data_IF_391136886113
#
_entry.id   IF_391136886113
#
_cell.length_a   1.000
_cell.length_b   1.000
_cell.length_c   1.000
_cell.angle_alpha   90.00
_cell.angle_beta   90.00
_cell.angle_gamma   90.00
#
_symmetry.space_group_name_H-M   'P 1'
#
loop_
_entity.id
_entity.type
_entity.pdbx_description
1 polymer ?
#
# COMPACT_ATOMS: atom_id res chain seq x y z
N UNK A 1 9.39 -20.97 36.13
CA UNK A 1 8.29 -19.84 36.81
C UNK A 1 7.65 -18.92 36.00
N UNK A 2 7.07 -19.43 34.79
CA UNK A 2 7.50 -17.60 33.53
C UNK A 2 5.40 -18.24 33.21
N UNK A 3 4.44 -18.52 33.62
CA UNK A 3 3.21 -18.41 33.24
C UNK A 3 1.82 -17.54 33.86
N UNK A 4 2.08 -16.47 34.45
CA UNK A 4 1.25 -15.68 35.46
C UNK A 4 0.88 -14.26 34.82
N UNK A 5 1.84 -13.89 33.98
CA UNK A 5 1.45 -12.53 33.57
C UNK A 5 0.65 -12.04 32.38
N UNK A 6 0.31 -13.17 31.42
CA UNK A 6 0.06 -13.38 29.92
C UNK A 6 -1.76 -12.75 30.34
N UNK A 7 -2.31 -13.44 31.24
CA UNK A 7 -3.56 -13.81 31.68
C UNK A 7 -4.30 -12.37 31.59
N UNK A 8 -3.26 -11.38 32.68
CA UNK A 8 -4.25 -9.85 33.39
C UNK A 8 -4.42 -9.33 32.42
N UNK A 9 -3.68 -8.74 31.32
CA UNK A 9 -3.41 -7.78 30.21
C UNK A 9 -4.52 -8.05 29.53
N UNK A 10 -4.64 -9.55 28.94
CA UNK A 10 -5.94 -9.91 27.83
C UNK A 10 -7.18 -9.93 28.53
N UNK A 11 -7.77 -9.73 30.19
CA UNK A 11 -8.50 -9.66 30.68
C UNK A 11 -8.89 -8.02 30.85
N UNK A 12 -8.30 -7.27 30.93
CA UNK A 12 -8.12 -6.10 30.64
C UNK A 12 -8.48 -5.06 29.58
N UNK A 13 -8.04 -5.42 28.81
CA UNK A 13 -7.82 -5.43 27.47
C UNK A 13 -9.72 -5.46 26.96
N UNK A 14 -10.34 -6.73 27.18
CA UNK A 14 -11.65 -6.90 27.22
C UNK A 14 -12.54 -6.40 27.69
N UNK A 15 -12.12 -5.99 29.42
CA UNK A 15 -13.20 -5.02 30.02
C UNK A 15 -13.05 -3.66 29.32
N UNK A 16 -11.66 -3.30 28.95
CA UNK A 16 -11.47 -1.74 28.06
C UNK A 16 -12.63 -1.76 26.66
N UNK A 17 -12.49 -2.89 25.85
CA UNK A 17 -13.00 -2.57 24.67
C UNK A 17 -15.30 -2.83 25.29
N UNK A 18 -15.47 -4.35 26.40
CA UNK A 18 -16.56 -3.89 26.31
C UNK A 18 -17.43 -2.99 26.90
N UNK A 19 -16.17 -2.44 27.70
CA UNK A 19 -17.03 -0.83 28.13
C UNK A 19 -17.58 0.25 27.44
N UNK A 20 -16.33 0.25 25.99
CA UNK A 20 -16.52 1.08 25.10
C UNK A 20 -17.91 0.66 24.56
N UNK A 21 -17.55 -0.75 23.79
CA UNK A 21 -18.95 -0.89 23.26
C UNK A 21 -20.51 -0.27 24.24
N UNK A 22 -20.66 -0.59 25.69
CA UNK A 22 -21.66 -0.63 26.26
C UNK A 22 -21.89 1.10 26.62
N UNK A 23 -20.63 1.68 26.25
CA UNK A 23 -21.30 3.17 26.24
C UNK A 23 -21.91 3.61 25.06
N UNK A 24 -21.20 3.35 23.65
CA UNK A 24 -22.07 3.36 22.45
C UNK A 24 -23.26 2.63 22.28
N UNK A 25 -23.95 2.04 23.41
CA UNK A 25 -25.15 1.02 22.86
C UNK A 25 -26.18 2.47 24.27
N UNK A 26 -25.65 2.57 24.98
CA UNK A 26 -25.91 3.71 26.32
C UNK A 26 -26.33 4.89 25.51
N UNK A 27 -25.66 5.20 24.37
CA UNK A 27 -25.90 6.82 23.55
C UNK A 27 -26.73 6.44 22.53
N UNK A 28 -27.00 5.36 22.14
CA UNK A 28 -27.99 5.34 21.05
C UNK A 28 -29.59 5.12 21.61
N UNK A 29 -29.73 4.80 22.35
CA UNK A 29 -31.15 4.95 23.30
C UNK A 29 -31.80 6.49 23.90
N UNK A 30 -31.25 7.42 23.51
CA UNK A 30 -31.49 8.97 24.19
C UNK A 30 -31.72 9.89 22.63
N UNK A 31 -31.39 9.11 21.25
CA UNK A 31 -30.98 9.63 20.09
C UNK A 31 -32.35 9.00 19.30
N UNK A 32 -33.52 9.53 18.64
CA UNK A 32 -34.16 8.44 18.26
C UNK A 32 -33.56 7.99 16.83
N UNK A 33 -33.65 6.96 16.26
CA UNK A 33 -33.20 6.02 15.26
C UNK A 33 -32.84 6.23 14.65
N UNK A 34 -31.12 6.97 14.57
CA UNK A 34 -29.86 6.39 13.73
C UNK A 34 -30.21 5.39 13.18
N UNK A 35 -30.58 5.57 11.80
CA UNK A 35 -30.32 4.18 11.01
C UNK A 35 -29.12 4.21 10.79
N UNK A 36 -27.85 3.64 11.83
CA UNK A 36 -26.40 3.07 11.41
C UNK A 36 -26.62 2.15 9.82
N UNK A 37 -26.94 2.73 8.59
CA UNK A 37 -26.49 2.05 7.92
C UNK A 37 -24.66 1.68 7.89
N UNK A 38 -25.21 0.41 8.29
CA UNK A 38 -23.75 -0.58 8.22
C UNK A 38 -23.23 -0.64 6.47
N UNK A 39 -22.46 0.35 6.13
CA UNK A 39 -21.75 0.49 5.18
C UNK A 39 -20.83 -0.60 5.34
N UNK A 40 -20.98 -1.56 4.98
CA UNK A 40 -19.98 -3.11 4.93
C UNK A 40 -19.07 -2.57 3.91
N UNK A 41 -17.32 -1.89 3.90
CA UNK A 41 -16.94 -1.18 3.07
C UNK A 41 -16.55 -2.72 2.70
N UNK A 42 -16.92 -3.42 1.27
CA UNK A 42 -16.18 -4.32 0.82
C UNK A 42 -15.36 -4.63 0.53
N UNK A 43 -14.17 -5.22 1.76
CA UNK A 43 -12.86 -5.34 1.05
C UNK A 43 -12.29 -6.10 0.28
N UNK A 44 -12.29 -5.29 -1.02
CA UNK A 44 -11.91 -6.45 -2.33
C UNK A 44 -10.98 -7.56 -1.95
N UNK A 45 -11.10 -8.49 -1.45
CA UNK A 45 -10.76 -9.74 -1.25
C UNK A 45 -9.13 -9.81 -2.39
N UNK A 46 -9.38 -9.21 -3.09
CA UNK A 46 -8.02 -9.26 -4.56
C UNK A 46 -6.88 -8.30 -3.51
N UNK A 47 -7.46 -7.75 -2.76
CA UNK A 47 -6.57 -6.58 -2.44
C UNK A 47 -5.07 -6.89 -1.37
N UNK A 48 -4.36 -7.28 -1.89
CA UNK A 48 -3.50 -7.85 -0.46
C UNK A 48 -2.18 -6.77 -0.35
N UNK A 49 -2.22 -5.77 -0.59
CA UNK A 49 -1.22 -4.41 -0.28
C UNK A 49 -1.98 -3.25 -0.21
N UNK A 50 -2.14 -2.54 0.87
CA UNK A 50 -3.19 -0.55 0.89
C UNK A 50 -2.02 -0.21 0.31
N UNK A 51 -2.97 0.97 -0.19
CA UNK A 51 -2.22 2.32 -1.07
C UNK A 51 -1.38 3.15 -0.03
N UNK A 52 -0.33 3.54 -0.55
CA UNK A 52 0.87 4.10 0.11
C UNK A 52 1.93 4.34 -0.33
N UNK A 53 3.25 4.76 0.28
CA UNK A 53 4.74 4.75 -0.05
C UNK A 53 5.56 3.96 0.48
N UNK A 54 5.73 3.31 -0.99
CA UNK A 54 6.96 2.33 -0.35
C UNK A 54 8.41 2.37 -1.02
N UNK A 55 8.97 1.12 -0.20
CA UNK A 55 10.44 1.18 -1.13
C UNK A 55 10.43 -0.14 -1.20
N UNK A 56 10.76 -0.52 -2.70
CA UNK A 56 10.83 -1.94 -3.17
C UNK A 56 12.60 -2.84 -3.08
N UNK A 57 12.96 -3.54 -1.94
CA UNK A 57 14.41 -3.70 -1.96
C UNK A 57 14.09 -5.12 -2.48
N UNK A 58 15.35 -5.40 -2.80
CA UNK A 58 15.72 -6.57 -3.16
C UNK A 58 15.82 -7.40 -2.60
N UNK A 59 15.37 -8.99 -2.11
CA UNK A 59 15.20 -9.69 -1.33
C UNK A 59 16.62 -10.54 -1.46
N UNK A 60 17.72 -10.24 -2.82
CA UNK A 60 18.92 -11.24 -2.59
C UNK A 60 19.93 -10.40 -1.40
N UNK A 61 19.69 -8.80 -1.28
CA UNK A 61 20.18 -8.00 -0.52
C UNK A 61 19.58 -6.60 -0.44
N UNK A 62 19.00 -6.61 0.70
CA UNK A 62 18.17 -5.11 0.79
C UNK A 62 19.12 -3.98 0.91
N UNK A 63 20.01 -3.88 0.60
CA UNK A 63 20.47 -2.73 0.57
C UNK A 63 20.38 -2.17 -0.80
N UNK A 64 19.81 -3.08 -1.87
CA UNK A 64 19.33 -2.25 -2.61
C UNK A 64 18.23 -2.24 -3.02
N UNK A 65 17.74 -1.29 -3.81
CA UNK A 65 16.00 -0.93 -4.28
C UNK A 65 16.19 -0.79 -5.29
N UNK A 66 14.62 -0.50 -5.93
CA UNK A 66 13.96 -0.19 -6.89
C UNK A 66 14.35 1.64 -6.59
N UNK A 67 14.92 2.00 -8.14
CA UNK A 67 15.08 3.55 -8.77
C UNK A 67 15.44 4.23 -9.58
N UNK A 68 14.97 5.01 -9.80
CA UNK A 68 14.24 5.42 -11.08
C UNK A 68 15.95 6.00 -11.67
N UNK A 69 17.05 5.26 -12.93
CA UNK A 69 17.94 6.14 -13.38
C UNK A 69 18.11 7.44 -13.02
N UNK A 70 19.06 7.99 -12.42
CA UNK A 70 19.46 9.38 -12.29
C UNK A 70 18.75 10.12 -11.96
N UNK A 71 17.70 9.83 -11.21
CA UNK A 71 16.56 10.62 -10.67
C UNK A 71 16.19 11.56 -12.09
N UNK A 72 15.63 10.97 -13.39
CA UNK A 72 15.21 11.63 -14.08
C UNK A 72 13.78 11.87 -14.02
N UNK A 73 13.07 12.60 -14.74
CA UNK A 73 11.71 13.31 -13.94
C UNK A 73 11.01 12.90 -15.74
N UNK A 74 11.47 12.85 -16.41
CA UNK A 74 10.79 12.57 -17.93
C UNK A 74 11.07 10.96 -18.39
N UNK A 75 10.02 10.62 -19.52
CA UNK A 75 9.74 9.30 -20.22
C UNK A 75 10.59 8.65 -20.55
N UNK A 76 10.93 7.40 -20.42
CA UNK A 76 11.56 6.64 -20.56
C UNK A 76 12.33 6.25 -19.78
N UNK A 77 12.53 6.65 -18.83
CA UNK A 77 13.96 6.47 -17.51
C UNK A 77 13.65 5.34 -16.90
N UNK A 78 14.42 4.07 -16.96
CA UNK A 78 14.84 3.26 -16.68
C UNK A 78 14.38 2.95 -15.02
N UNK A 79 14.03 1.94 -14.90
CA UNK A 79 13.68 1.28 -13.68
C UNK A 79 15.09 0.29 -13.49
N UNK A 80 15.64 0.47 -12.36
CA UNK A 80 16.76 -0.25 -11.69
C UNK A 80 17.54 -0.33 -10.34
N UNK A 81 17.99 -1.64 -10.07
CA UNK A 81 18.48 -1.97 -8.59
C UNK A 81 19.55 -0.76 -8.65
N UNK A 82 19.66 -0.22 -6.87
CA UNK A 82 20.81 0.75 -6.54
C UNK A 82 20.94 0.81 -5.33
N UNK A 83 22.15 1.45 -4.54
CA UNK A 83 22.04 1.94 -3.65
C UNK A 83 20.90 2.35 -2.72
N UNK A 84 20.14 1.93 -2.01
CA UNK A 84 19.40 2.86 -0.76
C UNK A 84 19.83 3.73 -0.23
N UNK A 85 19.57 5.12 -0.74
CA UNK A 85 19.76 6.45 -0.73
C UNK A 85 18.54 7.10 0.32
N UNK A 86 17.11 6.62 0.55
CA UNK A 86 16.19 7.27 0.94
C UNK A 86 15.61 8.04 0.03
N UNK A 87 16.15 8.53 -1.27
CA UNK A 87 15.40 9.29 -1.81
C UNK A 87 14.15 8.91 -2.56
N UNK A 88 13.55 10.31 -3.04
CA UNK A 88 12.22 10.23 -4.19
C UNK A 88 11.93 9.46 -5.00
N UNK A 89 13.60 8.98 -5.95
CA UNK A 89 13.61 8.31 -6.84
C UNK A 89 13.42 7.35 -6.62
N UNK A 90 13.41 6.45 -5.46
CA UNK A 90 13.56 5.23 -4.43
C UNK A 90 12.18 5.11 -4.01
N UNK A 91 11.65 5.70 -3.67
CA UNK A 91 9.85 5.54 -3.20
C UNK A 91 9.05 5.77 -3.89
N UNK A 92 7.65 4.83 -3.98
CA UNK A 92 6.96 4.76 -5.09
C UNK A 92 5.46 4.57 -4.15
N UNK A 93 4.49 5.57 -4.96
CA UNK A 93 3.48 5.17 -4.06
C UNK A 93 2.56 4.32 -5.05
N UNK A 94 2.51 2.97 -4.29
CA UNK A 94 1.40 2.23 -4.77
C UNK A 94 -0.50 2.07 -4.57
N UNK A 95 -0.63 2.17 -5.84
CA UNK A 95 -2.48 2.18 -5.06
C UNK A 95 -2.82 1.11 -6.18
N UNK A 96 -4.24 0.48 -5.60
CA UNK A 96 -5.03 -0.21 -5.57
C UNK A 96 -6.21 0.07 -6.92
N UNK A 97 -6.00 -0.40 -8.25
CA UNK A 97 -7.23 -0.04 -9.10
C UNK A 97 -8.27 -1.82 -9.31
N UNK A 98 -7.93 -2.32 -8.53
CA UNK A 98 -9.34 -3.24 -8.97
C UNK A 98 -8.74 -4.52 -9.60
N UNK A 99 -9.23 -5.95 -8.83
CA UNK A 99 -8.78 -7.10 -9.59
C UNK A 99 -7.60 -7.67 -9.77
N UNK A 100 -7.17 -7.09 -8.26
CA UNK A 100 -6.00 -7.67 -7.74
C UNK A 100 -4.63 -6.55 -8.23
N UNK A 101 -4.78 -5.98 -9.13
CA UNK A 101 -3.81 -4.86 -9.75
C UNK A 101 -4.36 -3.52 -9.08
N UNK A 102 -2.48 -3.21 -9.09
CA UNK A 102 -2.04 -1.90 -8.71
C UNK A 102 -0.97 -1.21 -10.09
N UNK A 103 -1.52 0.05 -9.58
CA UNK A 103 -0.07 1.47 -10.37
C UNK A 103 0.88 1.29 -9.19
N UNK A 104 1.96 1.36 -9.83
CA UNK A 104 3.23 1.93 -9.24
C UNK A 104 3.71 3.17 -9.53
N UNK A 105 3.82 4.55 -8.82
CA UNK A 105 4.45 5.53 -9.65
C UNK A 105 5.31 5.90 -8.37
N UNK A 106 7.07 6.67 -9.02
CA UNK A 106 7.76 7.13 -8.28
C UNK A 106 7.28 8.64 -8.11
N UNK A 107 7.27 8.69 -6.61
CA UNK A 107 7.14 9.46 -5.94
C UNK A 107 7.73 11.37 -6.38
N UNK A 108 8.79 11.05 -6.64
CA UNK A 108 9.99 11.83 -7.54
C UNK A 108 9.06 12.78 -8.97
N UNK A 109 8.62 12.09 -9.68
CA UNK A 109 8.29 12.35 -11.31
C UNK A 109 6.93 12.50 -10.89
N UNK A 110 6.16 11.45 -10.44
CA UNK A 110 4.68 11.02 -10.70
C UNK A 110 4.04 10.79 -11.42
N UNK A 111 5.27 10.08 -12.12
CA UNK A 111 4.45 8.86 -13.54
C UNK A 111 4.77 7.78 -13.47
N UNK A 112 3.93 6.52 -14.33
CA UNK A 112 3.90 5.32 -13.79
C UNK A 112 4.97 4.21 -13.97
N UNK A 113 5.15 3.24 -13.42
CA UNK A 113 5.93 2.20 -13.70
C UNK A 113 5.16 1.15 -15.16
N UNK A 114 5.76 1.56 -16.20
CA UNK A 114 5.71 0.74 -17.93
C UNK A 114 6.38 0.23 -18.22
N UNK A 115 5.77 -0.98 -19.36
CA UNK A 115 6.63 -1.70 -19.81
C UNK A 115 6.66 -1.41 -20.95
N UNK A 116 8.05 -0.94 -21.46
CA UNK A 116 8.51 -0.15 -22.77
C UNK A 116 7.44 -1.25 -24.13
N UNK A 117 7.06 -0.21 -24.86
CA UNK A 117 6.47 -0.64 -26.21
C UNK A 117 5.16 -1.54 -25.99
N UNK A 118 4.65 -1.98 -24.41
CA UNK A 118 3.22 -2.36 -24.59
C UNK A 118 3.84 -4.04 -24.95
N UNK A 119 5.07 -4.30 -24.35
CA UNK A 119 5.85 -5.57 -25.00
C UNK A 119 5.22 -6.89 -23.76
N UNK A 120 4.74 -7.53 -24.20
CA UNK A 120 4.35 -8.99 -24.49
C UNK A 120 5.57 -10.21 -24.22
N UNK A 121 6.95 -9.88 -24.63
CA UNK A 121 8.29 -10.97 -24.16
C UNK A 121 8.79 -10.26 -23.35
N UNK A 122 9.25 -11.45 -23.04
CA UNK A 122 10.18 -11.62 -21.67
C UNK A 122 11.52 -10.54 -22.23
N UNK A 123 12.38 -9.77 -21.17
CA UNK A 123 13.88 -9.17 -21.63
C UNK A 123 12.99 -7.19 -21.93
N UNK A 124 11.56 -7.09 -21.59
CA UNK A 124 10.84 -6.19 -21.67
C UNK A 124 11.74 -5.20 -21.00
N UNK A 125 12.04 -3.72 -21.61
CA UNK A 125 12.53 -3.02 -20.47
C UNK A 125 11.23 -2.23 -19.56
N UNK A 126 11.60 -2.30 -18.29
CA UNK A 126 10.37 -1.39 -17.12
C UNK A 126 11.20 -0.06 -17.28
N UNK A 127 10.61 0.88 -17.38
CA UNK A 127 10.90 2.14 -17.23
C UNK A 127 9.59 3.20 -16.53
N UNK A 128 9.65 4.49 -16.51
CA UNK A 128 8.49 4.77 -16.35
C UNK A 128 8.03 6.00 -17.22
N UNK A 129 6.86 6.30 -17.10
CA UNK A 129 5.76 6.95 -18.58
C UNK A 129 4.67 7.57 -17.77
N UNK A 130 4.51 8.86 -18.85
CA UNK A 130 2.97 9.41 -18.13
C UNK A 130 1.99 8.70 -18.59
N UNK A 131 1.07 8.61 -17.39
CA UNK A 131 -0.59 8.16 -17.48
C UNK A 131 -0.66 7.43 -19.05
N UNK A 132 -1.25 6.76 -19.71
CA UNK A 132 -1.51 6.86 -20.72
C UNK A 132 -2.72 5.86 -21.04
N UNK A 133 -3.40 5.33 -19.85
CA UNK A 133 -4.59 4.08 -19.81
C UNK A 133 -4.11 2.37 -20.50
N UNK A 134 -2.74 2.66 -20.55
CA UNK A 134 -2.65 1.12 -21.40
C UNK A 134 -2.66 -0.10 -20.27
N UNK A 135 -2.27 -0.68 -19.97
CA UNK A 135 -2.08 -2.64 -19.65
C UNK A 135 -1.48 -2.49 -19.10
N UNK A 136 0.28 -2.02 -19.94
CA UNK A 136 1.63 -1.92 -19.34
C UNK A 136 2.00 -1.12 -18.63
N UNK A 137 0.94 -0.46 -17.39
CA UNK A 137 1.04 0.48 -16.49
C UNK A 137 0.40 -0.14 -15.11
#
# INVERSE_FOLDING_TARGET
MTKSLRTGEDKTMKRKILNIIKIVVLLSVFFGTLNISNTTFATDANKTLEDGVYTIKSALNEKFVFDIYSSLKTNDAKVELWTSGGTNNQKFTIKYIGNGCYTISPVHSGKLIDVANNSKKPGARVLQYEYHGGNNQ
#
